data_IF_199532669892
#
_entry.id   IF_199532669892
#
_cell.length_a   1.000
_cell.length_b   1.000
_cell.length_c   1.000
_cell.angle_alpha   90.00
_cell.angle_beta   90.00
_cell.angle_gamma   90.00
#
_symmetry.space_group_name_H-M   'P 1'
#
loop_
_entity.id
_entity.type
_entity.pdbx_description
1 polymer ?
#
# COMPACT_ATOMS: atom_id res chain seq x y z
N UNK A 1 -4.57 -9.89 -15.12
CA UNK A 1 -4.99 -8.67 -14.03
C UNK A 1 -4.72 -9.98 -12.85
N UNK A 2 -4.07 -8.94 -11.56
CA UNK A 2 -3.96 -9.35 -10.46
C UNK A 2 -5.03 -10.01 -9.70
N UNK A 3 -6.42 -9.27 -9.82
CA UNK A 3 -7.59 -9.40 -8.74
C UNK A 3 -8.80 -10.13 -9.61
N UNK A 4 -9.31 -11.31 -9.32
CA UNK A 4 -10.78 -11.79 -9.72
C UNK A 4 -12.01 -11.46 -8.61
N UNK A 5 -12.58 -12.23 -9.21
CA UNK A 5 -13.91 -11.90 -8.66
C UNK A 5 -14.42 -12.53 -7.41
N UNK A 6 -14.79 -11.83 -6.32
CA UNK A 6 -14.55 -12.65 -4.91
C UNK A 6 -12.99 -12.18 -4.10
N UNK A 7 -12.10 -12.03 -4.84
CA UNK A 7 -10.72 -11.85 -4.25
C UNK A 7 -10.93 -10.90 -2.85
N UNK A 8 -10.14 -10.50 -1.94
CA UNK A 8 -10.08 -9.65 -0.81
C UNK A 8 -8.57 -8.97 -0.90
N UNK A 9 -8.97 -7.74 -0.65
CA UNK A 9 -7.89 -6.92 -0.77
C UNK A 9 -7.12 -6.11 0.54
N UNK A 10 -6.81 -6.57 1.62
CA UNK A 10 -6.28 -5.94 2.51
C UNK A 10 -5.64 -4.36 2.26
N UNK A 11 -5.85 -3.45 2.67
CA UNK A 11 -5.28 -2.02 3.24
C UNK A 11 -5.38 -1.27 4.75
N UNK A 12 -4.82 -0.77 5.30
CA UNK A 12 -4.88 -0.01 6.25
C UNK A 12 -6.33 0.99 5.77
N UNK A 13 -6.21 1.64 5.05
CA UNK A 13 -7.79 2.36 4.69
C UNK A 13 -7.29 2.53 3.04
N UNK A 14 -8.23 1.91 2.38
CA UNK A 14 -8.26 2.34 0.60
C UNK A 14 -8.79 3.48 0.64
N UNK A 15 -8.13 4.39 -0.43
CA UNK A 15 -8.46 5.67 -1.30
C UNK A 15 -9.55 5.53 -2.38
N UNK A 16 -10.32 6.53 -2.63
CA UNK A 16 -11.65 6.17 -3.18
C UNK A 16 -11.45 5.42 -4.62
N UNK A 17 -10.24 6.04 -5.34
CA UNK A 17 -9.81 5.38 -7.08
C UNK A 17 -9.30 3.92 -6.81
N UNK A 18 -8.79 3.51 -5.47
CA UNK A 18 -7.77 2.41 -5.00
C UNK A 18 -9.19 1.13 -4.98
N UNK A 19 -9.97 1.48 -3.95
CA UNK A 19 -11.26 1.09 -3.88
C UNK A 19 -12.22 0.70 -5.20
N UNK A 20 -11.99 1.89 -6.14
CA UNK A 20 -13.18 1.91 -7.25
C UNK A 20 -12.38 1.16 -8.49
N UNK A 21 -10.89 0.71 -8.16
CA UNK A 21 -10.71 -0.25 -9.05
C UNK A 21 -10.98 -1.61 -8.93
N UNK A 22 -10.71 -1.58 -7.25
CA UNK A 22 -10.76 -3.50 -6.62
C UNK A 22 -11.94 -3.67 -7.20
N UNK A 23 -12.95 -2.99 -6.85
CA UNK A 23 -14.83 -3.28 -6.98
C UNK A 23 -14.97 -2.91 -8.51
N UNK A 24 -14.67 -2.23 -9.51
CA UNK A 24 -14.39 -2.51 -10.99
C UNK A 24 -13.96 -3.65 -11.40
N UNK A 25 -13.31 -4.49 -10.46
CA UNK A 25 -12.88 -5.55 -11.15
C UNK A 25 -13.49 -7.17 -9.92
N UNK A 26 -14.63 -6.45 -9.52
CA UNK A 26 -15.93 -7.22 -8.54
C UNK A 26 -14.54 -8.20 -7.60
N UNK A 27 -13.80 -7.35 -7.16
CA UNK A 27 -12.90 -7.27 -5.34
C UNK A 27 -13.41 -6.83 -4.45
N UNK A 28 -13.21 -7.28 -3.44
CA UNK A 28 -13.29 -6.47 -1.89
C UNK A 28 -12.35 -5.90 -1.50
N UNK A 29 -12.17 -4.22 -1.61
CA UNK A 29 -11.30 -3.71 -0.59
C UNK A 29 -12.00 -3.64 0.77
N UNK A 30 -10.65 -4.36 1.70
CA UNK A 30 -11.57 -4.70 3.40
C UNK A 30 -9.92 -3.83 4.14
N UNK A 31 -10.33 -2.51 4.27
CA UNK A 31 -9.62 -1.84 5.61
C UNK A 31 -9.55 -2.22 6.86
N UNK A 32 -8.13 -3.02 7.01
CA UNK A 32 -8.11 -3.36 8.48
C UNK A 32 -6.89 -1.91 9.03
N UNK A 33 -7.13 -1.54 9.41
CA UNK A 33 -6.66 -0.20 10.09
C UNK A 33 -6.70 -0.08 11.30
N UNK A 34 -5.53 0.19 12.57
CA UNK A 34 -6.03 0.12 13.67
C UNK A 34 -6.88 0.36 14.28
N UNK A 35 -7.45 0.15 15.16
CA UNK A 35 -8.84 0.66 15.93
C UNK A 35 -8.05 2.61 16.42
N UNK A 36 -7.29 2.68 16.65
CA UNK A 36 -6.38 4.07 17.24
C UNK A 36 -7.26 4.88 15.96
N UNK A 37 -7.21 4.60 14.98
CA UNK A 37 -7.26 5.52 13.76
C UNK A 37 -9.07 6.30 13.84
N UNK A 38 -10.02 5.28 14.14
CA UNK A 38 -11.12 6.12 14.67
C UNK A 38 -11.72 7.10 16.29
N UNK A 39 -10.16 6.90 16.94
CA UNK A 39 -10.33 7.78 17.93
C UNK A 39 -9.60 8.85 17.68
N UNK A 40 -10.38 10.23 16.84
CA UNK A 40 -10.04 11.18 16.76
C UNK A 40 -9.00 12.15 18.34
N UNK A 41 -9.23 12.64 19.27
CA UNK A 41 -8.87 12.85 20.26
C UNK A 41 -7.59 11.91 20.76
N UNK A 42 -7.45 11.17 20.49
CA UNK A 42 -6.26 10.37 20.96
C UNK A 42 -5.17 10.91 20.36
N UNK A 43 -3.29 11.12 20.83
CA UNK A 43 -2.54 10.98 20.34
C UNK A 43 -1.55 10.04 19.61
N UNK A 44 -2.50 8.98 19.63
CA UNK A 44 -1.43 8.15 19.27
C UNK A 44 -0.63 8.08 17.74
N UNK A 45 0.77 7.79 18.13
CA UNK A 45 1.87 8.45 16.86
C UNK A 45 1.29 8.12 15.86
N UNK A 46 1.23 7.24 15.09
CA UNK A 46 0.91 5.93 14.15
C UNK A 46 0.26 5.76 13.82
N UNK A 47 -1.24 6.30 13.27
CA UNK A 47 -3.12 5.66 13.03
C UNK A 47 -3.05 5.71 11.92
N UNK A 48 -2.17 5.32 10.95
CA UNK A 48 -2.08 4.39 9.60
C UNK A 48 -1.71 3.04 9.89
N UNK A 49 -0.98 2.85 11.13
CA UNK A 49 -0.74 1.07 11.40
C UNK A 49 -2.16 0.55 10.76
N UNK A 50 -1.47 -0.71 10.02
CA UNK A 50 -2.63 -1.96 9.96
C UNK A 50 -2.89 -2.72 11.21
N UNK A 51 -3.90 -3.25 11.61
CA UNK A 51 -4.13 -4.33 12.39
C UNK A 51 -3.85 -5.43 12.26
N UNK A 52 -2.17 -5.82 12.88
CA UNK A 52 -1.96 -7.63 12.57
C UNK A 52 -2.68 -8.47 12.76
N UNK A 53 -3.54 -8.04 14.35
CA UNK A 53 -5.15 -9.39 14.16
C UNK A 53 -5.79 -9.61 12.92
N UNK A 54 -6.37 -7.98 12.59
CA UNK A 54 -6.93 -8.15 11.66
C UNK A 54 -6.83 -8.81 10.25
N UNK A 55 -5.47 -8.25 10.31
CA UNK A 55 -5.04 -8.74 8.52
C UNK A 55 -4.80 -10.42 8.70
N UNK A 56 -4.58 -10.80 9.81
CA UNK A 56 -4.05 -12.31 9.89
C UNK A 56 -5.22 -12.94 9.75
N UNK A 57 -6.18 -12.43 10.74
CA UNK A 57 -8.16 -13.12 10.80
C UNK A 57 -8.50 -12.90 9.16
N UNK A 58 -8.61 -12.08 8.43
CA UNK A 58 -8.77 -12.01 7.14
C UNK A 58 -8.53 -13.23 6.28
N UNK A 59 -6.80 -13.17 6.33
CA UNK A 59 -6.33 -14.08 5.70
C UNK A 59 -6.46 -15.73 5.89
N UNK A 60 -6.65 -15.44 6.98
CA UNK A 60 -6.98 -17.38 7.25
C UNK A 60 -8.71 -17.73 7.04
N UNK A 61 -9.32 -16.41 7.59
CA UNK A 61 -10.54 -16.64 7.45
C UNK A 61 -11.25 -16.68 6.14
N UNK A 62 -10.22 -16.23 5.19
CA UNK A 62 -11.10 -16.04 3.39
C UNK A 62 -9.93 -16.98 3.37
N UNK A 63 -8.88 -17.53 3.36
CA UNK A 63 -7.58 -18.51 2.76
C UNK A 63 -7.00 -17.90 2.03
N UNK A 64 -5.38 -18.13 2.19
CA UNK A 64 -4.40 -17.26 0.75
C UNK A 64 -4.96 -17.34 -0.53
N UNK A 65 -4.89 -17.97 -1.04
CA UNK A 65 -6.01 -17.89 -2.37
C UNK A 65 -6.31 -17.03 -2.96
N UNK A 66 -7.60 -16.49 -1.74
CA UNK A 66 -8.55 -14.99 -2.21
C UNK A 66 -7.81 -13.84 -1.79
N UNK A 67 -6.38 -14.01 -1.61
CA UNK A 67 -5.39 -12.26 -0.88
C UNK A 67 -4.83 -12.51 -1.88
N UNK A 68 -4.99 -11.64 -3.19
CA UNK A 68 -4.54 -11.58 -4.62
C UNK A 68 -2.58 -10.76 -3.91
N UNK A 69 -3.24 -9.60 -2.73
CA UNK A 69 -1.92 -9.19 -2.81
C UNK A 69 -2.42 -8.42 -1.84
N UNK A 70 -1.47 -7.42 -0.67
CA UNK A 70 -1.77 -6.69 0.48
C UNK A 70 -1.50 -5.64 0.27
N UNK A 71 -1.94 -4.39 0.63
CA UNK A 71 -1.57 -3.31 0.45
C UNK A 71 -1.23 -2.38 1.41
N UNK A 72 -0.82 -1.47 1.69
CA UNK A 72 -0.69 -0.54 2.78
C UNK A 72 -0.43 0.79 2.60
N UNK A 73 -1.19 2.29 2.59
CA UNK A 73 -0.96 3.45 1.88
C UNK A 73 -0.28 4.45 3.17
N UNK A 74 0.71 4.71 2.54
CA UNK A 74 1.72 5.73 3.26
C UNK A 74 1.90 6.95 2.63
N UNK A 75 1.23 8.11 3.08
CA UNK A 75 0.35 8.13 4.82
C UNK A 75 -0.93 7.71 4.31
N UNK A 76 -1.41 7.14 5.24
CA UNK A 76 -2.96 6.45 5.39
C UNK A 76 -3.85 8.24 4.91
N UNK A 77 -4.17 8.26 3.49
CA UNK A 77 -4.97 9.42 3.01
C UNK A 77 -6.55 9.40 3.79
N UNK A 78 -7.18 8.48 3.45
CA UNK A 78 -8.71 8.48 3.80
C UNK A 78 -8.74 8.21 5.81
N UNK A 79 -7.53 7.95 6.34
CA UNK A 79 -7.51 8.31 7.87
C UNK A 79 -7.19 9.63 8.48
N UNK A 80 -6.88 10.43 7.40
CA UNK A 80 -6.87 11.61 7.69
C UNK A 80 -5.05 11.97 7.45
N UNK A 81 -4.63 11.58 6.90
CA UNK A 81 -2.93 11.66 6.39
C UNK A 81 -2.14 11.24 7.56
N UNK A 82 -2.58 10.61 8.49
CA UNK A 82 -1.85 9.38 9.43
C UNK A 82 -0.79 8.38 8.98
N UNK A 83 0.46 8.41 9.48
CA UNK A 83 1.61 7.69 9.12
C UNK A 83 1.38 6.58 9.68
N UNK A 84 2.31 5.62 9.02
CA UNK A 84 2.16 3.79 9.40
C UNK A 84 3.88 4.21 10.03
N UNK A 85 4.08 3.20 10.76
CA UNK A 85 5.59 3.01 11.94
C UNK A 85 6.35 2.29 10.88
N UNK A 86 7.80 2.16 10.81
CA UNK A 86 8.18 1.52 10.24
C UNK A 86 8.33 0.15 10.74
N UNK A 87 7.76 -0.16 12.32
CA UNK A 87 7.35 -1.47 13.24
C UNK A 87 6.57 -1.99 12.32
N UNK A 88 5.32 -1.28 12.08
CA UNK A 88 4.25 -1.69 11.70
C UNK A 88 4.56 -2.29 10.11
N UNK A 89 5.17 -1.59 8.97
CA UNK A 89 5.37 -2.07 8.20
C UNK A 89 6.50 -3.66 7.89
N UNK A 90 7.19 -3.47 9.06
CA UNK A 90 8.15 -4.63 9.15
C UNK A 90 7.39 -5.86 9.45
N UNK A 91 6.17 -6.20 10.35
CA UNK A 91 5.53 -6.97 10.58
C UNK A 91 4.25 -7.02 9.13
N UNK A 92 3.88 -6.44 8.90
CA UNK A 92 3.05 -6.84 7.79
C UNK A 92 3.97 -7.03 6.38
N UNK A 93 5.43 -6.94 6.66
CA UNK A 93 6.45 -8.04 5.87
C UNK A 93 6.63 -9.56 5.85
N UNK A 94 6.71 -9.27 7.55
CA UNK A 94 6.62 -10.64 7.59
C UNK A 94 5.60 -11.53 7.95
N UNK A 95 4.57 -10.88 7.76
CA UNK A 95 3.06 -11.68 7.39
C UNK A 95 2.81 -12.38 6.29
N UNK A 96 3.20 -10.90 5.51
CA UNK A 96 3.57 -10.85 4.02
C UNK A 96 3.81 -12.22 3.65
N UNK A 97 5.57 -12.70 3.75
CA UNK A 97 6.36 -13.35 3.51
C UNK A 97 5.61 -14.56 4.09
N UNK A 98 5.05 -14.76 5.81
CA UNK A 98 4.68 -16.15 6.03
C UNK A 98 3.18 -16.48 4.80
N UNK A 99 2.33 -15.67 4.65
CA UNK A 99 1.48 -16.23 3.76
C UNK A 99 2.26 -16.56 2.30
N UNK A 100 3.22 -16.15 2.32
CA UNK A 100 3.30 -15.66 0.44
C UNK A 100 2.49 -14.93 -0.05
N UNK A 101 1.95 -14.14 0.15
CA UNK A 101 0.72 -12.84 -0.56
C UNK A 101 1.89 -11.85 -0.86
N UNK A 102 2.04 -11.00 -1.94
CA UNK A 102 2.91 -9.80 -2.99
C UNK A 102 2.35 -8.78 -1.50
N UNK A 103 3.36 -7.63 -1.31
CA UNK A 103 2.70 -6.20 -0.50
C UNK A 103 3.72 -5.32 -1.00
N UNK A 104 2.27 -4.32 -1.29
CA UNK A 104 2.04 -3.23 -2.08
C UNK A 104 2.15 -2.17 -1.20
N UNK A 105 3.18 -1.25 -1.55
CA UNK A 105 2.69 0.65 -1.60
C UNK A 105 1.51 1.36 -2.03
N UNK A 106 0.65 1.95 -1.64
CA UNK A 106 0.22 3.41 -1.90
C UNK A 106 1.12 3.90 -1.84
N UNK A 107 2.07 4.67 -2.21
CA UNK A 107 3.31 5.45 -1.80
C UNK A 107 3.21 6.88 -2.32
N UNK A 108 1.72 7.40 -1.96
CA UNK A 108 1.62 8.90 -2.90
C UNK A 108 2.04 9.91 -2.07
N UNK A 109 2.40 9.78 -1.12
CA UNK A 109 2.61 10.26 0.16
C UNK A 109 3.72 9.72 1.35
N UNK A 110 4.88 9.21 0.41
CA UNK A 110 5.49 8.50 1.25
C UNK A 110 6.47 9.36 2.14
N UNK A 111 7.32 10.43 1.24
CA UNK A 111 8.25 11.07 2.03
C UNK A 111 7.55 11.71 3.55
N UNK A 112 6.74 12.08 3.36
CA UNK A 112 5.90 12.70 4.70
C UNK A 112 5.66 11.63 5.72
N UNK A 113 5.21 10.57 5.08
CA UNK A 113 5.36 9.13 6.18
C UNK A 113 6.92 8.81 6.37
N UNK A 114 7.78 9.46 5.70
CA UNK A 114 9.04 8.71 6.33
C UNK A 114 9.49 10.13 7.57
N UNK A 115 8.97 11.74 7.05
CA UNK A 115 9.08 12.52 8.06
C UNK A 115 8.80 11.79 9.11
N UNK A 116 7.49 11.72 9.58
CA UNK A 116 6.46 11.09 10.33
C UNK A 116 7.43 9.96 11.35
N UNK A 117 8.37 9.16 10.95
CA UNK A 117 8.78 8.21 10.93
C UNK A 117 10.22 8.85 12.01
N UNK A 118 10.43 9.44 10.98
CA UNK A 118 12.12 9.92 11.76
C UNK A 118 11.75 11.13 13.05
N UNK A 119 10.70 11.49 12.78
CA UNK A 119 9.96 12.27 14.49
C UNK A 119 9.39 12.04 15.38
N UNK A 120 9.27 10.51 15.07
CA UNK A 120 7.97 10.42 16.24
C UNK A 120 8.44 8.59 16.51
N UNK A 121 9.33 7.77 16.00
CA UNK A 121 9.75 6.41 15.87
C UNK A 121 10.88 6.58 16.25
N UNK A 122 11.56 6.02 17.38
CA UNK A 122 12.85 5.80 18.57
C UNK A 122 13.44 5.16 17.43
N UNK A 123 15.22 5.70 17.53
CA UNK A 123 16.45 5.01 16.77
C UNK A 123 16.20 5.26 15.23
N UNK A 124 15.41 6.14 14.84
CA UNK A 124 15.31 6.84 13.62
C UNK A 124 15.27 8.41 13.34
N UNK A 125 16.10 8.81 14.86
CA UNK A 125 16.28 10.20 15.33
C UNK A 125 17.40 11.22 14.00
N UNK A 126 19.05 9.99 13.84
CA UNK A 126 19.64 10.41 13.23
C UNK A 126 19.53 9.99 11.48
N UNK A 127 18.86 9.41 11.28
CA UNK A 127 18.55 8.86 9.60
C UNK A 127 18.05 10.05 9.09
N UNK A 128 19.03 9.85 8.11
CA UNK A 128 18.05 10.98 6.56
C UNK A 128 16.48 10.48 6.38
N UNK A 129 15.94 11.34 5.55
CA UNK A 129 14.48 11.07 5.21
C UNK A 129 14.94 10.33 3.48
N UNK A 130 16.12 9.85 3.22
CA UNK A 130 16.14 9.08 1.92
C UNK A 130 16.40 7.83 2.62
N UNK A 131 17.61 7.83 3.91
CA UNK A 131 17.55 6.30 4.53
C UNK A 131 16.31 5.96 5.05
N UNK A 132 15.29 6.37 5.54
CA UNK A 132 14.08 5.74 5.93
C UNK A 132 13.37 5.56 5.27
N UNK A 133 13.47 6.68 3.60
CA UNK A 133 12.56 6.11 2.36
C UNK A 133 13.12 4.70 1.77
N UNK A 134 14.37 4.41 1.73
CA UNK A 134 14.97 3.33 0.93
C UNK A 134 14.60 2.12 2.21
N UNK A 135 14.79 2.16 3.26
CA UNK A 135 14.25 1.42 4.53
C UNK A 135 12.78 0.79 4.39
N UNK A 136 11.51 1.88 4.52
CA UNK A 136 10.33 1.39 3.65
C UNK A 136 10.61 0.43 2.69
N UNK A 137 10.50 1.40 1.31
CA UNK A 137 10.47 0.45 0.39
C UNK A 137 11.26 -0.91 0.46
N UNK A 138 12.20 -0.89 0.71
CA UNK A 138 12.94 -2.30 1.07
C UNK A 138 11.97 -3.28 1.01
N UNK A 139 10.70 -3.42 1.90
CA UNK A 139 9.49 -3.76 2.98
C UNK A 139 8.77 -4.21 1.70
N UNK A 140 8.54 -3.89 0.57
CA UNK A 140 7.43 -4.20 -0.57
C UNK A 140 8.23 -4.64 -1.77
N UNK A 141 6.93 -5.59 -2.65
CA UNK A 141 7.27 -6.07 -3.47
C UNK A 141 7.12 -5.24 -4.70
N UNK A 142 6.62 -4.10 -4.67
CA UNK A 142 6.07 -3.14 -5.46
C UNK A 142 5.36 -1.76 -4.87
N UNK A 143 5.42 -0.83 -5.38
CA UNK A 143 3.87 0.51 -5.42
C UNK A 143 3.45 0.82 -6.76
N UNK A 144 2.34 1.25 -6.12
CA UNK A 144 1.80 2.45 -7.07
C UNK A 144 2.05 4.06 -6.55
N UNK A 145 2.24 5.00 -7.38
CA UNK A 145 2.50 6.29 -7.22
C UNK A 145 1.78 7.27 -8.02
N UNK A 146 1.74 8.40 -7.74
CA UNK A 146 0.78 9.05 -7.97
C UNK A 146 2.14 10.78 -7.78
N UNK A 147 2.77 11.63 -8.65
CA UNK A 147 3.89 12.33 -8.80
C UNK A 147 3.21 13.67 -8.22
N UNK A 148 1.79 13.67 -8.18
CA UNK A 148 0.97 14.73 -8.39
C UNK A 148 0.97 15.58 -6.23
N UNK A 149 1.85 14.96 -5.65
CA UNK A 149 2.14 14.08 -4.32
C UNK A 149 3.63 14.85 -3.86
N UNK A 150 4.19 14.03 -3.14
CA UNK A 150 5.36 13.73 -2.70
C UNK A 150 6.14 14.01 -3.91
N UNK A 151 6.37 14.01 -4.91
CA UNK A 151 7.46 14.18 -6.03
C UNK A 151 6.95 15.95 -6.79
N UNK A 152 6.15 16.75 -5.81
CA UNK A 152 5.90 17.87 -6.22
C UNK A 152 5.37 18.28 -8.02
N UNK A 153 4.98 16.92 -8.71
CA UNK A 153 5.04 17.81 -10.07
C UNK A 153 3.39 17.44 -10.23
N UNK A 154 2.90 18.31 -11.46
CA UNK A 154 1.21 18.71 -11.82
C UNK A 154 0.91 17.76 -12.47
N UNK A 155 1.26 16.34 -12.69
CA UNK A 155 1.18 15.37 -13.39
C UNK A 155 1.90 13.95 -13.35
N UNK A 156 1.63 13.11 -13.44
CA UNK A 156 2.49 11.63 -13.78
C UNK A 156 2.25 10.61 -12.52
N UNK A 157 2.52 9.40 -12.21
CA UNK A 157 2.68 8.88 -11.78
C UNK A 157 3.29 7.07 -12.32
N UNK A 158 3.53 6.15 -11.89
CA UNK A 158 4.44 4.92 -12.06
C UNK A 158 4.15 3.97 -11.26
N UNK A 159 3.84 2.65 -11.58
CA UNK A 159 3.73 1.41 -11.14
C UNK A 159 5.56 0.70 -10.93
N UNK A 160 5.87 0.50 -9.87
CA UNK A 160 6.94 -0.38 -9.28
C UNK A 160 6.97 -1.67 -9.04
N UNK A 161 7.66 -2.39 -9.36
CA UNK A 161 8.03 -3.79 -9.68
C UNK A 161 9.24 -4.12 -9.08
N UNK A 162 9.17 -5.74 -7.98
CA UNK A 162 10.80 -5.89 -7.99
C UNK A 162 10.57 -7.86 -8.63
N UNK A 163 9.34 -7.93 -8.93
CA UNK A 163 8.70 -8.87 -9.41
C UNK A 163 9.32 -9.11 -11.39
N UNK A 164 9.94 -9.06 -12.03
CA UNK A 164 10.25 -9.24 -13.25
C UNK A 164 8.93 -10.16 -14.53
N UNK A 165 8.35 -11.09 -13.88
CA UNK A 165 7.79 -11.21 -14.56
C UNK A 165 6.48 -10.83 -14.60
N UNK A 166 5.91 -10.20 -13.65
CA UNK A 166 4.86 -9.90 -13.62
C UNK A 166 5.36 -8.17 -14.18
N UNK A 167 6.18 -7.51 -14.15
CA UNK A 167 6.30 -6.71 -14.86
C UNK A 167 6.03 -6.66 -16.46
N UNK A 168 6.62 -7.59 -16.89
CA UNK A 168 6.46 -8.51 -18.34
C UNK A 168 4.84 -8.18 -18.62
N UNK A 169 5.07 -9.46 -17.64
CA UNK A 169 2.95 -9.55 -17.99
C UNK A 169 2.14 -8.18 -18.34
N UNK A 170 2.19 -6.91 -17.28
CA UNK A 170 1.96 -5.67 -17.14
C UNK A 170 2.17 -5.53 -18.14
N UNK A 171 3.38 -4.70 -18.39
CA UNK A 171 3.51 -4.16 -19.66
C UNK A 171 2.94 -4.75 -20.57
N UNK A 172 2.76 -6.04 -21.37
CA UNK A 172 2.64 -6.38 -22.61
C UNK A 172 0.69 -5.81 -22.15
N UNK A 173 0.04 -6.08 -21.20
CA UNK A 173 -1.12 -5.62 -20.81
C UNK A 173 -1.49 -3.97 -21.10
N UNK A 174 -0.46 -3.25 -20.86
CA UNK A 174 -0.84 -1.72 -21.06
C UNK A 174 -0.29 -1.43 -23.11
N UNK A 175 0.39 -1.89 -23.57
CA UNK A 175 0.62 -1.74 -25.03
C UNK A 175 -1.00 -1.94 -25.93
N UNK A 176 -0.88 -3.64 -25.06
CA UNK A 176 -2.25 -3.99 -25.70
C UNK A 176 -3.18 -3.16 -25.58
N UNK A 177 -3.83 -2.14 -24.54
CA UNK A 177 -4.73 -1.52 -24.17
C UNK A 177 -4.60 -0.23 -25.04
N UNK A 178 -3.32 0.01 -25.19
CA UNK A 178 -2.94 2.02 -26.24
C UNK A 178 -2.93 1.19 -27.32
N UNK A 179 -2.88 0.37 -28.36
CA UNK A 179 -3.07 -0.33 -29.75
C UNK A 179 -4.42 0.07 -29.67
N UNK A 180 -5.90 0.00 -28.99
CA UNK A 180 -7.13 -0.13 -29.13
C UNK A 180 -7.57 1.78 -29.82
N UNK A 181 -6.50 2.55 -29.58
CA UNK A 181 -6.85 4.04 -29.65
C UNK A 181 -6.50 4.08 -31.20
N UNK A 182 -6.08 3.18 -31.44
CA UNK A 182 -5.59 3.83 -33.45
C UNK A 182 -6.94 3.64 -34.48
N UNK A 183 -7.77 3.24 -33.53
CA UNK A 183 -8.99 2.15 -34.38
C UNK A 183 -10.17 3.14 -34.31
N UNK A 184 -10.44 4.48 -33.89
CA UNK A 184 -11.70 5.54 -33.51
C UNK A 184 -11.27 6.23 -35.01
#
# INVERSE_FOLDING_TARGET
>A
IMIHEGDYIPNNMHFDTTKAHITHKKGNAIDVVCDKAFNTTSEYPFKGNIDIDKLKNLIEGKGRDKIPLIMMTITCNSGGGQPASMENIKKVREIANEYHVPFFFDACRFAENAYFIKKRETGYEGKSIKEIVWEMMSYSDGCTFSGKKDALSNIGGFLALNDEKLYIFLYNSFKWSSSFKNHI
#
